data_IF_125479688240
#
_entry.id   IF_125479688240
#
_cell.length_a   1.000
_cell.length_b   1.000
_cell.length_c   1.000
_cell.angle_alpha   90.00
_cell.angle_beta   90.00
_cell.angle_gamma   90.00
#
_symmetry.space_group_name_H-M   'P 1'
#
loop_
_entity.id
_entity.type
_entity.pdbx_description
1 polymer ?
#
# COMPACT_ATOMS: atom_id res chain seq x y z
N UNK A 1 21.69 -53.83 37.69
CA UNK A 1 21.91 -52.48 37.94
C UNK A 1 21.46 -52.03 36.20
N UNK A 2 20.23 -51.95 35.92
CA UNK A 2 19.89 -51.60 34.25
C UNK A 2 20.07 -50.08 33.70
N UNK A 3 21.18 -49.57 33.46
CA UNK A 3 20.80 -48.42 32.92
C UNK A 3 19.91 -48.21 31.35
N UNK A 4 19.04 -47.39 32.38
CA UNK A 4 17.99 -46.21 31.23
C UNK A 4 18.79 -45.15 30.36
N UNK A 5 18.40 -45.84 29.22
CA UNK A 5 19.19 -44.73 28.21
C UNK A 5 18.23 -43.61 28.00
N UNK A 6 18.43 -42.78 28.55
CA UNK A 6 17.61 -41.11 28.07
C UNK A 6 17.55 -41.12 26.24
N UNK A 7 16.33 -41.07 25.73
CA UNK A 7 16.25 -41.20 24.51
C UNK A 7 16.11 -39.22 24.31
N UNK A 8 17.08 -38.71 23.82
CA UNK A 8 16.89 -37.12 23.69
C UNK A 8 15.67 -37.42 22.46
N UNK A 9 14.56 -36.32 22.37
CA UNK A 9 13.71 -35.84 21.73
C UNK A 9 14.72 -35.09 20.57
N UNK A 10 14.64 -35.61 19.36
CA UNK A 10 14.87 -34.65 18.34
C UNK A 10 14.22 -33.80 18.33
N UNK A 11 14.11 -32.40 17.90
CA UNK A 11 13.14 -31.31 17.91
C UNK A 11 12.75 -31.64 15.80
N UNK A 12 10.95 -31.79 16.39
CA UNK A 12 10.17 -31.78 15.46
C UNK A 12 10.25 -30.57 14.74
N UNK A 13 11.35 -30.55 13.48
CA UNK A 13 11.11 -29.29 12.50
C UNK A 13 9.38 -28.93 12.03
N UNK A 14 9.17 -27.64 12.97
CA UNK A 14 7.91 -27.52 12.91
C UNK A 14 7.89 -26.74 11.58
N UNK A 15 7.10 -28.02 10.61
CA UNK A 15 6.53 -27.15 8.93
C UNK A 15 5.71 -25.97 9.80
N UNK A 16 6.33 -25.07 8.68
CA UNK A 16 5.63 -23.81 8.72
C UNK A 16 3.80 -23.45 8.72
N UNK A 17 3.52 -23.46 9.25
CA UNK A 17 1.95 -23.78 9.60
C UNK A 17 1.57 -22.24 8.32
N UNK A 18 0.62 -22.36 7.51
CA UNK A 18 0.26 -21.14 6.36
C UNK A 18 -1.12 -20.79 7.51
N UNK A 19 -1.44 -20.97 8.48
CA UNK A 19 -2.74 -19.80 9.77
C UNK A 19 -1.64 -19.37 10.53
N UNK A 20 -0.60 -20.18 10.93
CA UNK A 20 0.13 -19.22 12.13
C UNK A 20 1.01 -17.60 10.88
N UNK A 21 1.41 -18.40 10.02
CA UNK A 21 2.05 -17.78 9.21
C UNK A 21 1.24 -15.97 9.19
N UNK A 22 0.00 -16.57 8.34
CA UNK A 22 -1.37 -15.53 8.20
C UNK A 22 -1.61 -14.49 9.62
N UNK A 23 -1.77 -15.53 10.50
CA UNK A 23 -2.09 -14.72 12.00
C UNK A 23 -1.05 -13.61 12.51
N UNK A 24 0.10 -14.17 11.77
CA UNK A 24 1.12 -13.13 12.25
C UNK A 24 1.49 -11.88 11.06
N UNK A 25 1.13 -11.80 10.28
CA UNK A 25 0.55 -11.04 9.01
C UNK A 25 -0.39 -10.14 9.50
N UNK A 26 -1.42 -10.87 9.75
CA UNK A 26 -2.64 -9.94 10.34
C UNK A 26 -2.26 -9.25 11.75
N UNK A 27 -1.49 -10.01 12.62
CA UNK A 27 -1.10 -8.73 13.74
C UNK A 27 -0.16 -8.04 13.64
N UNK A 28 0.78 -8.00 12.40
CA UNK A 28 1.68 -7.12 12.10
C UNK A 28 0.69 -5.82 11.50
N UNK A 29 0.24 -5.94 10.72
CA UNK A 29 -1.47 -5.37 9.89
C UNK A 29 -1.04 -3.91 10.88
N UNK A 30 -2.42 -4.77 11.86
CA UNK A 30 -2.61 -4.18 13.54
C UNK A 30 -1.54 -3.30 14.01
N UNK A 31 -0.48 -4.05 14.62
CA UNK A 31 0.35 -3.62 15.11
C UNK A 31 1.17 -2.26 14.34
N UNK A 32 1.34 -2.15 13.19
CA UNK A 32 1.69 -1.15 12.51
C UNK A 32 0.76 0.00 11.64
N UNK A 33 -0.71 -0.23 11.61
CA UNK A 33 -1.78 0.66 11.91
C UNK A 33 -1.57 1.60 13.01
N UNK A 34 -1.36 1.09 14.56
CA UNK A 34 -1.32 1.61 15.18
C UNK A 34 0.53 2.76 15.96
N UNK A 35 1.14 2.19 15.29
CA UNK A 35 2.80 1.99 15.94
C UNK A 35 3.59 3.01 14.52
N UNK A 36 2.63 2.54 13.08
CA UNK A 36 3.41 2.53 11.98
C UNK A 36 4.75 1.30 11.89
N UNK A 37 5.26 1.41 11.03
CA UNK A 37 6.43 0.36 10.79
C UNK A 37 7.69 0.97 11.66
N UNK A 38 8.26 1.83 11.85
CA UNK A 38 9.50 2.69 12.45
C UNK A 38 9.04 2.15 14.05
N UNK A 39 8.16 2.43 14.70
CA UNK A 39 7.46 1.99 16.31
C UNK A 39 7.04 0.98 16.22
N UNK A 40 6.59 0.22 15.72
CA UNK A 40 6.65 -1.55 16.32
C UNK A 40 7.35 -2.18 16.32
N UNK A 41 7.50 -2.63 17.68
CA UNK A 41 8.47 -4.03 18.05
C UNK A 41 7.64 -5.71 17.62
N UNK A 42 8.91 -6.07 17.64
CA UNK A 42 8.63 -7.52 16.89
C UNK A 42 7.91 -8.70 18.37
N UNK A 43 8.19 -7.81 19.36
CA UNK A 43 7.74 -8.58 20.80
C UNK A 43 6.17 -7.84 20.89
N UNK A 44 5.69 -6.87 20.05
CA UNK A 44 4.30 -6.77 20.56
C UNK A 44 3.76 -7.24 19.42
N UNK A 45 3.94 -7.61 18.07
CA UNK A 45 3.31 -8.30 17.05
C UNK A 45 3.44 -9.79 17.15
N UNK A 46 4.45 -9.80 18.18
CA UNK A 46 4.06 -11.61 18.88
C UNK A 46 3.27 -11.73 19.44
N UNK A 47 2.62 -10.69 20.89
CA UNK A 47 1.94 -10.85 21.59
C UNK A 47 0.45 -10.60 20.60
N UNK A 48 0.62 -9.73 20.12
CA UNK A 48 -0.41 -9.16 19.13
C UNK A 48 -1.40 -10.61 18.25
N UNK A 49 -0.57 -11.35 17.88
CA UNK A 49 -0.31 -12.74 16.82
C UNK A 49 -0.76 -14.10 18.29
N UNK A 50 -0.46 -13.88 19.29
CA UNK A 50 -0.93 -14.79 20.41
C UNK A 50 0.41 -16.10 20.00
N UNK A 51 1.32 -15.62 19.62
CA UNK A 51 2.84 -16.62 19.38
C UNK A 51 3.75 -16.01 20.07
N UNK A 52 4.49 -17.07 21.02
CA UNK A 52 6.21 -16.51 21.38
C UNK A 52 7.03 -15.89 20.42
N UNK A 53 7.90 -15.29 20.76
CA UNK A 53 8.58 -14.44 19.58
C UNK A 53 9.35 -15.28 19.04
N UNK A 54 10.29 -15.91 19.33
CA UNK A 54 11.11 -17.64 18.84
C UNK A 54 10.08 -17.69 17.71
N UNK A 55 8.83 -17.93 17.63
CA UNK A 55 8.42 -18.69 16.87
C UNK A 55 7.82 -17.26 15.77
N UNK A 56 7.86 -16.05 15.86
CA UNK A 56 7.85 -14.85 15.16
C UNK A 56 9.20 -14.82 14.46
N UNK A 57 10.17 -14.84 15.11
CA UNK A 57 11.12 -14.89 14.64
C UNK A 57 12.37 -15.89 13.29
N UNK A 58 11.05 -17.60 13.73
CA UNK A 58 11.07 -18.18 13.00
C UNK A 58 10.28 -18.05 11.51
N UNK A 59 9.37 -17.78 11.54
CA UNK A 59 8.65 -16.87 10.50
C UNK A 59 9.44 -15.89 9.63
N UNK A 60 9.69 -15.13 10.13
CA UNK A 60 9.77 -13.44 9.19
C UNK A 60 11.32 -13.13 10.11
N UNK A 61 11.86 -13.97 10.67
CA UNK A 61 13.82 -13.07 11.08
C UNK A 61 13.86 -11.60 11.80
N UNK A 62 13.22 -10.95 10.97
CA UNK A 62 12.95 -9.15 11.19
C UNK A 62 11.66 -8.83 10.82
N UNK A 63 11.84 -7.34 11.42
CA UNK A 63 10.67 -6.58 11.03
C UNK A 63 10.28 -5.96 10.08
N UNK A 64 11.63 -5.89 8.85
CA UNK A 64 11.79 -5.86 7.57
C UNK A 64 11.62 -6.97 7.01
N UNK A 65 11.74 -7.59 7.03
CA UNK A 65 11.09 -9.18 6.15
C UNK A 65 9.36 -8.94 6.30
N UNK A 66 9.16 -8.82 7.73
CA UNK A 66 7.40 -9.19 8.11
C UNK A 66 6.70 -7.81 7.30
N UNK A 67 7.42 -6.21 7.73
CA UNK A 67 6.61 -5.60 6.59
C UNK A 67 6.75 -5.56 5.44
N UNK A 68 7.60 -6.49 4.47
CA UNK A 68 7.78 -6.81 3.06
C UNK A 68 6.94 -7.50 2.89
N UNK A 69 6.35 -8.72 3.57
CA UNK A 69 5.20 -9.87 3.54
C UNK A 69 3.85 -9.08 3.64
N UNK A 70 4.15 -8.24 4.57
CA UNK A 70 2.52 -7.26 4.70
C UNK A 70 2.07 -6.68 3.37
N UNK A 71 3.27 -6.13 2.64
CA UNK A 71 3.28 -5.34 1.42
C UNK A 71 2.88 -6.09 0.25
N UNK A 72 3.32 -7.25 0.33
CA UNK A 72 3.26 -8.41 -0.78
C UNK A 72 1.94 -8.89 -0.53
N UNK A 73 1.27 -8.91 0.54
CA UNK A 73 -0.17 -9.18 0.53
C UNK A 73 -1.40 -8.56 0.22
N UNK A 74 -0.74 -6.89 0.36
CA UNK A 74 -1.41 -5.60 -0.27
C UNK A 74 -1.44 -5.39 -1.43
N UNK A 75 0.07 -5.56 -2.56
CA UNK A 75 0.74 -4.86 -3.61
C UNK A 75 -0.64 -5.68 -4.47
N UNK A 76 -0.97 -7.22 -4.56
CA UNK A 76 -1.30 -7.57 -5.74
C UNK A 76 -3.05 -7.00 -6.12
N UNK A 77 -3.69 -6.26 -4.61
CA UNK A 77 -4.91 -5.72 -5.21
C UNK A 77 -5.12 -4.47 -5.33
N UNK A 78 -3.92 -3.95 -5.84
CA UNK A 78 -3.42 -2.43 -6.23
C UNK A 78 -3.02 -2.17 -6.88
N UNK A 79 -1.84 -2.89 -7.53
CA UNK A 79 -1.01 -2.72 -8.99
C UNK A 79 -1.89 -3.23 -9.67
N UNK A 80 -2.49 -3.99 -9.91
CA UNK A 80 -3.31 -5.00 -10.89
C UNK A 80 -4.72 -3.89 -11.17
N UNK A 81 -5.23 -3.68 -10.43
CA UNK A 81 -6.68 -2.84 -10.31
C UNK A 81 -6.16 -1.28 -11.02
N UNK A 82 -4.95 -0.86 -10.41
CA UNK A 82 -4.47 0.27 -11.12
C UNK A 82 -4.03 0.47 -12.51
N UNK A 83 -3.49 -0.54 -13.33
CA UNK A 83 -2.96 -1.09 -14.20
C UNK A 83 -4.50 -1.23 -15.48
N UNK A 84 -5.34 -1.84 -14.54
CA UNK A 84 -6.55 -2.25 -15.33
C UNK A 84 -7.47 -1.08 -15.84
N UNK A 85 -7.59 -0.27 -14.51
CA UNK A 85 -8.47 0.92 -14.78
C UNK A 85 -7.38 1.72 -15.52
N UNK A 86 -6.49 1.73 -15.44
CA UNK A 86 -5.49 3.20 -16.95
C UNK A 86 -5.46 2.69 -17.92
N UNK A 87 -5.85 1.16 -18.44
CA UNK A 87 -5.49 0.30 -19.82
C UNK A 87 -6.91 0.09 -20.45
N UNK A 88 -8.05 0.38 -19.23
CA UNK A 88 -9.46 0.22 -19.56
C UNK A 88 -10.11 1.23 -20.77
N UNK A 89 -11.09 0.88 -21.56
CA UNK A 89 -11.35 2.06 -22.34
C UNK A 89 -12.75 2.36 -22.03
N UNK A 90 -12.59 3.49 -20.44
CA UNK A 90 -13.42 3.70 -20.26
C UNK A 90 -13.03 5.40 -20.25
N UNK A 91 -13.92 6.74 -19.93
CA UNK A 91 -13.72 7.92 -19.83
C UNK A 91 -12.65 8.54 -19.23
N UNK A 92 -11.90 9.65 -18.96
CA UNK A 92 -10.97 9.78 -18.16
C UNK A 92 -11.28 10.26 -16.79
N UNK A 93 -12.97 10.22 -16.98
CA UNK A 93 -13.61 11.10 -15.43
C UNK A 93 -14.34 9.89 -15.03
N UNK A 94 -14.26 8.43 -15.21
CA UNK A 94 -14.67 7.39 -14.64
C UNK A 94 -13.13 6.90 -14.42
N UNK A 95 -11.59 7.15 -15.24
CA UNK A 95 -11.16 6.39 -14.66
C UNK A 95 -10.17 7.56 -13.23
N UNK A 96 -10.39 8.51 -13.65
CA UNK A 96 -10.41 9.63 -12.12
C UNK A 96 -11.37 8.88 -10.88
N UNK A 97 -12.56 8.62 -10.75
CA UNK A 97 -13.40 8.10 -9.97
C UNK A 97 -12.93 6.67 -9.66
N UNK A 98 -12.27 5.42 -10.09
CA UNK A 98 -12.06 4.48 -10.04
C UNK A 98 -10.74 4.38 -9.15
N UNK A 99 -10.08 5.34 -9.75
CA UNK A 99 -8.41 5.84 -9.07
C UNK A 99 -8.69 5.96 -7.85
N UNK A 100 -9.40 7.09 -7.58
CA UNK A 100 -9.31 7.73 -6.35
C UNK A 100 -10.38 7.01 -5.41
N UNK A 101 -10.96 6.18 -5.88
CA UNK A 101 -11.99 5.53 -4.81
C UNK A 101 -11.12 3.80 -4.58
N UNK A 102 -10.48 3.54 -5.15
CA UNK A 102 -9.66 2.04 -5.20
C UNK A 102 -8.41 2.82 -4.04
N UNK A 103 -7.71 4.00 -4.55
CA UNK A 103 -6.84 4.30 -3.16
C UNK A 103 -6.97 4.57 -1.82
N UNK A 104 -7.77 5.49 -2.01
CA UNK A 104 -8.66 5.51 -0.60
C UNK A 104 -9.10 4.81 0.09
N UNK A 105 -10.02 3.75 -0.47
CA UNK A 105 -10.55 2.59 0.31
C UNK A 105 -9.35 1.77 0.98
N UNK A 106 -8.36 1.29 -0.28
CA UNK A 106 -7.15 0.77 0.20
C UNK A 106 -6.09 1.29 1.45
N UNK A 107 -5.91 2.53 1.20
CA UNK A 107 -5.20 3.07 2.18
C UNK A 107 -6.00 3.29 3.69
N UNK A 108 -7.12 3.56 3.70
CA UNK A 108 -8.10 3.29 4.87
C UNK A 108 -7.86 2.48 5.91
N UNK A 109 -7.62 1.20 5.02
CA UNK A 109 -7.47 0.11 5.43
C UNK A 109 -6.30 -0.17 6.04
N UNK A 110 -5.31 0.65 5.17
CA UNK A 110 -3.80 0.04 5.12
C UNK A 110 -2.85 1.63 5.83
N UNK A 111 -3.14 2.51 6.32
CA UNK A 111 -2.85 4.17 6.32
C UNK A 111 -1.18 3.74 7.01
N UNK A 112 -0.84 2.77 7.60
CA UNK A 112 0.88 2.78 7.30
C UNK A 112 1.49 2.67 6.20
N UNK A 113 0.95 2.32 5.18
CA UNK A 113 1.48 2.36 3.72
C UNK A 113 2.23 2.72 2.96
N UNK A 114 1.67 4.23 2.85
CA UNK A 114 2.36 5.77 2.29
C UNK A 114 3.63 5.62 3.18
N UNK A 115 3.65 5.86 4.52
CA UNK A 115 4.71 6.10 5.37
C UNK A 115 5.87 4.70 5.37
N UNK A 116 5.74 3.69 5.44
CA UNK A 116 6.26 2.30 4.78
C UNK A 116 6.84 2.66 3.53
N UNK A 117 6.20 3.37 2.55
CA UNK A 117 7.06 2.88 0.92
C UNK A 117 7.90 4.01 1.19
N UNK A 118 7.53 5.60 1.68
CA UNK A 118 8.54 6.10 1.38
C UNK A 118 9.95 6.65 2.48
N UNK A 119 9.54 5.73 3.41
CA UNK A 119 11.10 5.14 4.14
C UNK A 119 11.78 4.13 3.70
N UNK A 120 11.04 3.04 3.17
CA UNK A 120 11.58 2.11 2.24
C UNK A 120 12.55 2.46 1.10
N UNK A 121 12.10 3.46 0.34
CA UNK A 121 12.61 4.28 -0.95
C UNK A 121 13.82 5.14 -0.75
N UNK A 122 13.80 5.49 0.84
CA UNK A 122 14.94 6.04 0.87
C UNK A 122 16.16 5.53 1.62
N UNK A 123 15.52 4.15 2.16
CA UNK A 123 16.59 3.41 2.97
C UNK A 123 17.35 2.55 1.98
N UNK A 124 16.35 1.50 1.19
CA UNK A 124 16.56 0.51 0.71
C UNK A 124 15.87 0.64 -0.76
N UNK A 125 16.22 1.30 -2.00
CA UNK A 125 15.37 1.32 -2.93
C UNK A 125 15.67 0.47 -3.85
N UNK A 126 16.68 0.00 -3.53
CA UNK A 126 16.45 -1.53 -4.48
C UNK A 126 15.30 -2.59 -3.95
N UNK A 127 15.05 -3.07 -2.57
CA UNK A 127 14.01 -3.48 -2.30
C UNK A 127 12.51 -3.18 -2.64
N UNK A 128 12.15 -1.63 -3.13
CA UNK A 128 11.04 -1.02 -3.56
C UNK A 128 11.04 -1.66 -4.87
N UNK A 129 12.28 -1.74 -5.57
CA UNK A 129 12.36 -1.91 -7.28
C UNK A 129 11.67 -3.40 -7.17
N UNK A 130 12.10 -4.15 -6.01
CA UNK A 130 12.11 -5.41 -5.92
C UNK A 130 10.46 -5.78 -6.23
N UNK A 131 9.91 -5.19 -5.02
CA UNK A 131 8.72 -5.35 -4.40
C UNK A 131 7.67 -4.73 -5.44
N UNK A 132 7.99 -4.12 -6.50
CA UNK A 132 7.34 -3.52 -7.73
C UNK A 132 7.28 -4.66 -8.60
N UNK A 133 8.52 -4.96 -9.20
CA UNK A 133 8.53 -6.35 -10.42
C UNK A 133 7.72 -7.61 -9.82
N UNK A 134 7.87 -7.55 -8.52
CA UNK A 134 7.23 -8.75 -7.93
C UNK A 134 5.46 -8.67 -7.92
N UNK A 135 5.32 -7.02 -7.64
CA UNK A 135 3.60 -6.78 -7.61
C UNK A 135 2.87 -6.82 -9.49
N UNK A 136 3.62 -6.54 -9.85
CA UNK A 136 3.55 -6.10 -11.29
C UNK A 136 3.79 -7.69 -12.28
N UNK A 137 4.40 -8.49 -12.35
CA UNK A 137 4.92 -9.57 -12.42
C UNK A 137 5.78 -9.09 -14.17
N UNK A 138 6.16 -8.14 -14.34
CA UNK A 138 6.63 -7.22 -15.35
C UNK A 138 7.78 -6.10 -14.77
N UNK A 139 8.35 -5.46 -15.87
CA UNK A 139 8.73 -4.43 -15.84
C UNK A 139 8.13 -3.06 -15.41
N UNK A 140 8.42 -2.52 -14.47
CA UNK A 140 7.49 -1.30 -14.01
C UNK A 140 7.33 -0.35 -15.24
N UNK A 141 8.25 0.43 -15.82
CA UNK A 141 8.82 1.10 -16.92
C UNK A 141 8.03 0.59 -18.02
N UNK A 142 8.18 -0.60 -18.65
CA UNK A 142 7.33 -0.78 -19.93
C UNK A 142 6.09 -0.59 -19.45
N UNK A 143 5.40 -1.26 -18.62
CA UNK A 143 3.88 -1.42 -18.84
C UNK A 143 3.30 0.13 -18.03
N UNK A 144 4.13 1.06 -17.53
CA UNK A 144 4.14 2.43 -17.32
C UNK A 144 3.78 3.32 -18.97
N UNK A 145 5.07 2.58 -19.55
CA UNK A 145 4.96 3.76 -20.85
C UNK A 145 3.79 3.36 -21.83
N UNK A 146 3.31 1.98 -21.50
CA UNK A 146 1.95 1.88 -22.52
C UNK A 146 0.43 2.74 -21.78
N UNK A 147 0.58 2.53 -20.48
CA UNK A 147 -0.51 2.94 -19.88
C UNK A 147 -0.63 4.56 -19.96
N UNK A 148 0.51 5.33 -19.92
CA UNK A 148 0.75 6.64 -19.85
C UNK A 148 0.84 6.98 -22.09
N UNK A 149 1.06 6.15 -22.46
CA UNK A 149 0.19 6.33 -24.29
C UNK A 149 -1.27 6.61 -24.53
N UNK A 150 -1.65 5.41 -23.11
CA UNK A 150 -2.84 5.55 -23.27
C UNK A 150 -3.88 6.51 -23.04
N UNK A 151 -3.13 6.88 -21.87
CA UNK A 151 -3.54 8.33 -21.17
C UNK A 151 -3.23 9.67 -21.89
N UNK A 152 -2.29 9.46 -22.53
CA UNK A 152 -1.78 10.69 -23.64
C UNK A 152 -2.76 10.82 -24.52
N UNK A 153 -3.33 9.71 -25.42
CA UNK A 153 -3.87 9.86 -26.49
C UNK A 153 -5.50 10.54 -25.91
N UNK A 154 -6.28 9.70 -24.80
CA UNK A 154 -7.80 10.45 -24.16
C UNK A 154 -7.32 11.83 -23.46
N UNK A 155 -5.93 11.89 -23.16
CA UNK A 155 -6.01 13.50 -22.74
C UNK A 155 -6.32 14.66 -23.87
N UNK A 156 -5.17 13.92 -24.91
CA UNK A 156 -5.41 15.12 -26.33
C UNK A 156 -6.55 15.09 -26.89
N UNK A 157 -7.42 14.01 -26.95
CA UNK A 157 -8.89 14.02 -27.55
C UNK A 157 -9.46 15.31 -27.06
N UNK A 158 -9.70 15.49 -25.66
CA UNK A 158 -10.14 16.38 -24.73
C UNK A 158 -9.72 17.78 -24.82
N UNK A 159 -8.47 17.64 -24.98
CA UNK A 159 -7.72 19.23 -25.36
C UNK A 159 -8.26 19.07 -26.28
N UNK A 160 -8.27 19.18 -27.75
CA UNK A 160 -8.87 18.66 -29.07
C UNK A 160 -10.56 19.19 -28.78
N UNK A 161 -10.92 19.04 -28.59
CA UNK A 161 -12.21 18.86 -27.93
C UNK A 161 -12.77 20.30 -27.28
N UNK A 162 -11.95 21.07 -26.64
CA UNK A 162 -11.49 22.04 -25.42
C UNK A 162 -12.67 21.80 -24.69
N UNK A 163 -12.39 20.83 -24.35
CA UNK A 163 -13.15 20.54 -22.88
C UNK A 163 -11.80 20.13 -21.10
N UNK A 164 -10.81 20.38 -21.91
CA UNK A 164 -9.78 20.22 -20.79
C UNK A 164 -8.56 20.79 -21.53
N UNK A 165 -7.88 21.53 -19.99
CA UNK A 165 -6.52 22.18 -20.44
C UNK A 165 -5.40 20.84 -20.75
N UNK A 166 -4.37 21.21 -21.33
CA UNK A 166 -3.18 20.51 -21.64
C UNK A 166 -2.14 20.26 -20.05
N UNK A 167 -2.22 19.03 -20.05
CA UNK A 167 -1.22 18.60 -19.24
C UNK A 167 -0.47 17.18 -19.77
N UNK A 168 0.91 17.01 -19.25
CA UNK A 168 1.41 16.00 -19.46
C UNK A 168 1.14 14.43 -18.74
N UNK A 169 0.91 13.40 -18.97
CA UNK A 169 0.33 12.03 -18.52
C UNK A 169 1.07 11.85 -17.54
N UNK A 170 2.06 12.08 -17.11
CA UNK A 170 2.85 12.00 -15.97
C UNK A 170 2.47 12.58 -14.63
N UNK A 171 2.37 14.20 -15.39
CA UNK A 171 1.73 15.18 -14.26
C UNK A 171 0.16 14.61 -13.79
N UNK A 172 -0.61 14.77 -14.61
CA UNK A 172 -1.80 14.30 -14.82
C UNK A 172 -2.20 12.29 -13.17
N UNK A 173 -1.33 11.66 -13.63
CA UNK A 173 -0.93 10.59 -13.14
C UNK A 173 -0.32 10.55 -11.82
N UNK A 174 0.89 11.54 -11.64
CA UNK A 174 1.13 11.96 -9.99
C UNK A 174 0.49 12.84 -9.35
N UNK A 175 0.15 13.88 -9.71
CA UNK A 175 -1.33 15.14 -9.32
C UNK A 175 -2.20 14.19 -8.81
N UNK A 176 -2.87 13.13 -9.69
CA UNK A 176 -4.09 12.71 -9.29
C UNK A 176 -3.73 11.80 -8.11
N UNK A 177 -2.54 10.76 -8.02
CA UNK A 177 -1.71 9.96 -6.85
C UNK A 177 -1.79 10.36 -5.73
N UNK A 178 -0.92 11.66 -6.02
CA UNK A 178 -0.31 12.43 -4.48
C UNK A 178 -1.00 12.87 -3.94
N UNK A 179 -2.45 13.21 -4.46
CA UNK A 179 -3.77 14.18 -3.40
C UNK A 179 -4.48 12.39 -2.62
N UNK A 180 -4.47 11.38 -3.54
CA UNK A 180 -4.84 10.27 -2.48
C UNK A 180 -4.06 9.65 -1.22
N UNK A 181 -2.74 10.23 -2.07
CA UNK A 181 -1.59 9.49 -0.99
C UNK A 181 -1.32 10.45 0.39
N UNK A 182 -1.13 11.69 -0.12
CA UNK A 182 -0.67 12.58 1.33
C UNK A 182 -1.27 12.65 2.25
N UNK A 183 -2.90 12.70 2.32
CA UNK A 183 -3.57 12.62 3.84
C UNK A 183 -2.89 11.84 4.72
N UNK A 184 -2.69 10.14 4.02
CA UNK A 184 -2.05 9.66 4.70
C UNK A 184 -1.00 9.46 5.58
N UNK A 185 0.29 9.85 4.12
CA UNK A 185 1.43 10.21 4.70
C UNK A 185 1.90 11.31 5.93
N UNK A 186 0.76 12.42 5.49
CA UNK A 186 0.92 13.26 6.25
C UNK A 186 0.18 13.37 7.89
N UNK A 187 -0.82 12.37 8.26
CA UNK A 187 -1.90 12.54 9.18
C UNK A 187 -1.10 12.61 10.74
N UNK A 188 0.05 12.51 10.87
CA UNK A 188 0.77 13.21 12.01
C UNK A 188 0.55 14.67 11.78
N UNK A 189 0.92 15.08 11.22
CA UNK A 189 0.98 16.62 10.86
C UNK A 189 -0.70 17.16 11.25
N UNK A 190 -1.54 16.63 10.37
CA UNK A 190 -2.92 16.79 10.04
C UNK A 190 -3.65 16.54 11.53
N UNK A 191 -3.14 15.65 12.22
CA UNK A 191 -3.71 15.88 13.94
C UNK A 191 -3.16 16.46 14.44
N UNK A 192 -2.20 17.12 14.87
CA UNK A 192 -1.35 18.41 15.61
C UNK A 192 -1.70 19.67 15.14
N UNK A 193 -1.98 20.18 13.29
CA UNK A 193 -2.96 20.98 12.99
C UNK A 193 -4.01 21.31 12.94
N UNK A 194 -4.55 20.17 12.63
CA UNK A 194 -6.31 20.35 12.86
C UNK A 194 -6.55 19.53 13.88
N UNK A 195 -6.16 19.08 14.96
CA UNK A 195 -7.12 18.68 16.10
C UNK A 195 -8.01 17.44 15.65
N UNK A 196 -7.01 16.26 14.42
CA UNK A 196 -7.97 15.23 13.76
C UNK A 196 -7.42 14.37 14.66
N UNK A 197 -8.55 13.83 15.03
CA UNK A 197 -8.60 12.20 15.78
C UNK A 197 -8.99 10.96 15.14
N UNK A 198 -8.69 9.89 15.22
CA UNK A 198 -8.84 8.56 14.36
C UNK A 198 -10.11 9.37 14.05
N UNK A 199 -11.34 9.21 14.36
CA UNK A 199 -12.81 9.16 14.54
C UNK A 199 -12.86 10.55 12.74
N UNK A 200 -12.35 11.28 13.40
CA UNK A 200 -12.51 13.12 12.39
C UNK A 200 -11.59 12.74 11.49
N UNK A 201 -10.39 11.71 11.13
CA UNK A 201 -9.50 11.44 9.80
C UNK A 201 -10.50 10.71 8.98
N UNK A 202 -11.24 9.64 10.07
CA UNK A 202 -11.93 8.69 8.61
C UNK A 202 -13.00 9.39 8.21
N UNK A 203 -13.45 10.17 8.47
CA UNK A 203 -14.80 11.25 8.19
C UNK A 203 -14.34 12.12 7.27
N UNK A 204 -13.22 12.68 7.36
CA UNK A 204 -12.25 13.21 6.55
C UNK A 204 -12.02 12.68 4.85
N UNK A 205 -11.43 11.19 4.78
CA UNK A 205 -11.57 10.54 3.97
C UNK A 205 -11.93 9.84 3.28
N UNK A 206 -13.70 10.01 4.15
CA UNK A 206 -14.88 9.57 3.35
C UNK A 206 -15.55 10.55 2.51
N UNK A 207 -15.49 11.76 2.97
CA UNK A 207 -15.82 12.88 2.36
C UNK A 207 -14.75 13.48 1.13
N UNK A 208 -13.57 12.97 1.45
CA UNK A 208 -12.43 13.09 0.45
C UNK A 208 -12.43 12.09 -1.10
N UNK A 209 -13.24 11.18 -0.47
CA UNK A 209 -13.86 10.36 -1.87
C UNK A 209 -14.56 10.92 -2.35
N UNK A 210 -15.53 11.27 -2.04
CA UNK A 210 -16.46 11.93 -3.12
C UNK A 210 -16.02 13.40 -3.57
N UNK A 211 -15.65 13.75 -3.27
CA UNK A 211 -15.15 15.27 -3.13
C UNK A 211 -14.06 15.57 -4.26
N UNK A 212 -12.77 14.47 -4.22
CA UNK A 212 -11.55 14.61 -4.56
C UNK A 212 -11.82 14.54 -6.10
N UNK A 213 -12.76 13.51 -7.35
CA UNK A 213 -12.26 13.47 -8.25
C UNK A 213 -13.60 14.47 -9.18
N UNK A 214 -14.20 15.20 -8.09
CA UNK A 214 -14.94 16.80 -8.72
C UNK A 214 -13.94 17.79 -8.46
N UNK A 215 -12.93 18.40 -7.36
CA UNK A 215 -11.87 18.87 -7.46
C UNK A 215 -11.28 19.23 -8.68
N UNK A 216 -10.34 17.44 -8.99
CA UNK A 216 -9.51 17.18 -9.82
C UNK A 216 -9.97 17.16 -11.09
N UNK A 217 -11.40 17.04 -11.45
CA UNK A 217 -11.82 17.56 -12.30
C UNK A 217 -11.59 19.22 -12.90
N UNK A 218 -12.07 19.90 -12.17
CA UNK A 218 -12.55 20.99 -12.26
C UNK A 218 -10.76 21.51 -12.24
N UNK A 219 -10.02 21.26 -11.77
CA UNK A 219 -8.68 21.65 -12.04
C UNK A 219 -8.01 21.36 -13.52
N UNK A 220 -8.71 20.56 -14.03
CA UNK A 220 -8.30 20.28 -15.32
C UNK A 220 -9.12 21.07 -16.43
N UNK A 221 -10.36 21.95 -16.15
CA UNK A 221 -10.88 22.59 -17.35
C UNK A 221 -10.11 23.61 -18.30
N UNK A 222 -10.57 24.06 -18.93
CA UNK A 222 -10.27 25.80 -19.80
C UNK A 222 -9.38 26.21 -19.26
#
# INVERSE_FOLDING_TARGET
MVKQTRRRKTPKTQAREPATEQRILTAARTVFLRRGTAGARMQEIAAEAGVNQALLHYYFRSKERLSTAVFQQIAPRVFPALIQTLGADISLDEKIERIVGLYLETLAQNQFLPGYLISEMHHHPQRVQQLFHSALGADPRGVMLVLLKNLERQINERVRDGTMRPIEPQQFLINLISLCIFPFAARPMLSIVFGMDDAAFMRFIDQRKKELPEFFRSALRP
#
